data_IF_328058481463
#
_entry.id   IF_328058481463
#
_cell.length_a   1.000
_cell.length_b   1.000
_cell.length_c   1.000
_cell.angle_alpha   90.00
_cell.angle_beta   90.00
_cell.angle_gamma   90.00
#
_symmetry.space_group_name_H-M   'P 1'
#
loop_
_entity.id
_entity.type
_entity.pdbx_description
1 polymer ?
#
# COMPACT_ATOMS: atom_id res chain seq x y z
N UNK A 1 10.59 4.12 -15.60
CA UNK A 1 10.58 4.92 -17.32
C UNK A 1 9.77 5.82 -16.98
N UNK A 2 10.67 7.21 -17.52
CA UNK A 2 9.77 8.05 -17.15
C UNK A 2 9.25 8.68 -18.64
N UNK A 3 7.51 9.25 -18.66
CA UNK A 3 6.87 9.34 -19.37
C UNK A 3 6.65 11.05 -19.18
N UNK A 4 6.62 11.92 -19.89
CA UNK A 4 6.55 13.60 -19.84
C UNK A 4 5.48 13.42 -21.41
N UNK A 5 4.54 14.23 -19.75
CA UNK A 5 3.13 14.77 -20.99
C UNK A 5 3.58 16.19 -21.44
N UNK A 6 3.33 16.46 -21.84
CA UNK A 6 2.92 18.28 -22.53
C UNK A 6 1.95 18.59 -22.41
N UNK A 7 0.78 19.53 -21.84
CA UNK A 7 0.06 19.85 -22.13
C UNK A 7 0.62 21.65 -22.10
N UNK A 8 -0.15 22.38 -23.41
CA UNK A 8 0.36 23.65 -23.43
C UNK A 8 0.48 24.21 -22.52
N UNK A 9 1.63 25.36 -22.64
CA UNK A 9 1.81 26.20 -21.25
C UNK A 9 2.45 25.94 -19.72
N UNK A 10 3.81 25.47 -20.27
CA UNK A 10 4.67 25.49 -18.67
C UNK A 10 4.37 24.60 -17.65
N UNK A 11 3.30 23.23 -17.57
CA UNK A 11 3.81 22.52 -16.45
C UNK A 11 4.39 21.16 -17.11
N UNK A 12 5.60 20.82 -16.63
CA UNK A 12 5.86 19.48 -17.08
C UNK A 12 5.70 18.11 -15.70
N UNK A 13 4.53 17.69 -16.16
CA UNK A 13 4.37 16.58 -14.90
C UNK A 13 4.66 15.77 -15.24
N UNK A 14 6.18 14.78 -14.67
CA UNK A 14 6.62 13.90 -14.59
C UNK A 14 6.14 12.57 -13.89
N UNK A 15 5.91 11.30 -14.47
CA UNK A 15 5.53 10.08 -14.01
C UNK A 15 6.28 9.19 -13.64
N UNK A 16 7.10 8.37 -12.56
CA UNK A 16 7.59 7.49 -12.54
C UNK A 16 6.69 6.65 -11.81
N UNK A 17 7.01 5.40 -12.00
CA UNK A 17 6.77 4.09 -11.65
C UNK A 17 7.44 2.71 -11.09
N UNK A 18 7.62 2.57 -10.54
CA UNK A 18 8.20 0.82 -9.58
C UNK A 18 7.22 -0.14 -9.07
N UNK A 19 7.38 -1.63 -9.21
CA UNK A 19 6.60 -2.00 -8.59
C UNK A 19 7.82 -3.25 -7.40
N UNK A 20 7.32 -2.73 -6.16
CA UNK A 20 7.77 -3.88 -5.19
C UNK A 20 7.17 -5.31 -5.42
N UNK A 21 8.22 -6.00 -4.94
CA UNK A 21 7.98 -7.79 -4.51
C UNK A 21 8.35 -7.85 -3.55
N UNK A 22 7.31 -8.23 -2.92
CA UNK A 22 7.61 -9.20 -1.49
C UNK A 22 6.99 -10.24 -1.35
N UNK A 23 7.46 -11.25 -0.09
CA UNK A 23 6.91 -12.44 0.29
C UNK A 23 6.35 -11.99 1.32
N UNK A 24 5.10 -11.96 1.69
CA UNK A 24 4.19 -11.76 3.51
C UNK A 24 3.73 -12.97 3.61
N UNK A 25 3.61 -13.22 5.02
CA UNK A 25 3.32 -14.02 5.50
C UNK A 25 1.45 -14.27 5.76
N UNK A 26 1.24 -15.27 5.34
CA UNK A 26 -0.51 -15.33 5.96
C UNK A 26 -0.75 -14.78 7.06
N UNK A 27 -2.09 -13.74 6.75
CA UNK A 27 -2.44 -12.76 7.84
C UNK A 27 -1.19 -12.04 8.42
N UNK A 28 -0.24 -10.97 7.58
CA UNK A 28 0.37 -10.14 7.88
C UNK A 28 0.72 -8.97 7.10
N UNK A 29 1.63 -8.11 8.23
CA UNK A 29 1.84 -6.95 7.77
C UNK A 29 3.24 -6.71 7.69
N UNK A 30 3.71 -5.90 6.36
CA UNK A 30 4.85 -5.40 6.49
C UNK A 30 4.80 -4.39 5.92
N UNK A 31 5.78 -3.76 6.54
CA UNK A 31 6.38 -1.89 6.63
C UNK A 31 7.49 -2.10 5.38
N UNK A 32 6.69 -1.13 4.18
CA UNK A 32 7.30 -0.46 2.86
C UNK A 32 8.39 0.56 2.72
N UNK A 33 7.76 1.44 4.23
CA UNK A 33 7.90 2.98 4.08
C UNK A 33 9.35 3.14 3.50
N UNK A 34 10.64 2.60 3.64
CA UNK A 34 11.69 2.46 3.10
C UNK A 34 11.62 2.73 1.72
N UNK A 35 11.48 1.64 1.26
CA UNK A 35 10.84 1.35 0.06
C UNK A 35 10.40 2.43 -0.78
N UNK A 36 8.92 2.85 -0.36
CA UNK A 36 8.29 4.03 -0.61
C UNK A 36 9.29 5.10 -1.09
N UNK A 37 10.01 5.49 0.15
CA UNK A 37 10.90 6.80 0.01
C UNK A 37 11.72 6.49 -0.98
N UNK A 38 12.59 5.14 -0.71
CA UNK A 38 13.71 5.07 -2.31
C UNK A 38 13.15 5.17 -3.92
N UNK A 39 11.88 4.48 -3.75
CA UNK A 39 11.57 4.97 -5.29
C UNK A 39 11.07 6.69 -5.22
N UNK A 40 10.33 7.29 -4.08
CA UNK A 40 10.43 8.73 -4.39
C UNK A 40 11.72 9.23 -4.90
N UNK A 41 12.65 8.87 -4.02
CA UNK A 41 14.05 9.77 -4.42
C UNK A 41 14.51 9.66 -5.54
N UNK A 42 14.06 8.86 -6.09
CA UNK A 42 14.82 7.53 -7.49
C UNK A 42 14.04 8.61 -8.74
N UNK A 43 12.67 8.79 -8.09
CA UNK A 43 11.70 9.44 -9.19
C UNK A 43 12.31 10.58 -10.14
N UNK A 44 13.11 11.83 -8.98
CA UNK A 44 13.12 12.94 -8.85
C UNK A 44 12.44 14.13 -8.64
N UNK A 45 11.04 13.81 -8.34
CA UNK A 45 10.21 14.25 -8.36
C UNK A 45 10.19 15.05 -6.90
N UNK A 46 10.12 16.59 -7.21
CA UNK A 46 10.49 17.30 -5.49
C UNK A 46 8.77 17.48 -4.94
N UNK A 47 7.91 18.03 -5.64
CA UNK A 47 6.54 18.34 -5.76
C UNK A 47 5.14 17.55 -5.99
N UNK A 48 4.59 17.13 -5.38
CA UNK A 48 3.31 16.05 -6.22
C UNK A 48 2.68 15.12 -5.09
N UNK A 49 2.29 14.21 -5.70
CA UNK A 49 2.04 12.61 -4.69
C UNK A 49 2.71 11.35 -5.07
N UNK A 50 2.52 10.74 -4.37
CA UNK A 50 3.00 9.18 -4.31
C UNK A 50 1.72 8.29 -4.42
N UNK A 51 1.27 7.10 -5.34
CA UNK A 51 0.26 6.47 -4.99
C UNK A 51 0.40 5.46 -4.72
N UNK A 52 0.47 4.75 -3.63
CA UNK A 52 0.81 3.02 -3.82
C UNK A 52 -0.74 2.38 -3.83
N UNK A 53 -0.44 1.38 -4.60
CA UNK A 53 -1.36 0.28 -4.77
C UNK A 53 -0.81 -1.07 -4.69
N UNK A 54 -1.83 -2.06 -4.09
CA UNK A 54 -1.65 -3.45 -3.90
C UNK A 54 -2.40 -4.11 -5.01
N UNK A 55 -1.54 -4.77 -6.14
CA UNK A 55 -2.00 -5.88 -6.43
C UNK A 55 -2.38 -7.15 -6.05
N UNK A 56 -3.90 -7.30 -6.50
CA UNK A 56 -4.89 -8.67 -5.45
C UNK A 56 -6.10 -8.09 -4.43
N UNK A 57 -6.79 -9.35 -4.79
CA UNK A 57 -8.03 -9.03 -3.94
C UNK A 57 -7.88 -8.96 -2.49
N UNK A 58 -6.90 -9.82 -2.02
CA UNK A 58 -6.76 -10.33 -0.59
C UNK A 58 -5.49 -9.57 -0.43
N UNK A 59 -5.04 -8.69 -0.63
CA UNK A 59 -3.72 -7.49 -0.61
C UNK A 59 -4.52 -5.92 -0.04
N UNK A 60 -3.62 -5.59 1.30
CA UNK A 60 -4.30 -4.41 0.96
C UNK A 60 -3.27 -3.02 1.33
N UNK A 61 -3.36 -2.10 1.19
CA UNK A 61 -2.34 -1.19 1.98
C UNK A 61 -2.82 -0.17 3.09
N UNK A 62 -1.71 0.14 3.88
CA UNK A 62 -2.48 1.36 4.69
C UNK A 62 -1.46 1.70 5.44
N UNK A 63 -1.63 3.02 5.80
CA UNK A 63 -0.66 4.08 6.70
C UNK A 63 -0.92 3.69 8.04
N UNK A 64 -0.98 3.54 9.15
CA UNK A 64 -0.77 3.78 10.80
C UNK A 64 0.78 3.26 11.16
N UNK A 65 0.79 3.48 12.74
CA UNK A 65 2.06 3.20 13.58
C UNK A 65 1.75 1.44 13.27
N UNK A 66 3.44 1.30 13.21
CA UNK A 66 3.79 0.20 12.60
C UNK A 66 4.24 -0.56 14.39
N UNK A 67 3.44 -0.49 15.37
CA UNK A 67 3.64 -1.21 16.71
C UNK A 67 2.90 -2.68 16.46
N UNK A 68 3.49 -3.44 17.44
CA UNK A 68 3.15 -5.21 17.75
C UNK A 68 2.00 -4.98 18.32
N UNK A 69 1.52 -4.15 19.32
CA UNK A 69 -0.04 -4.77 20.44
C UNK A 69 -1.31 -3.83 19.22
N UNK A 70 -0.82 -2.99 18.53
CA UNK A 70 -1.28 -2.33 17.44
C UNK A 70 -1.67 -3.16 16.35
N UNK A 71 -1.05 -3.80 15.98
CA UNK A 71 -1.29 -4.79 14.78
C UNK A 71 -1.94 -6.10 15.05
N UNK A 72 -1.58 -6.76 16.26
CA UNK A 72 -2.47 -7.67 16.73
C UNK A 72 -4.06 -6.80 17.06
N UNK A 73 -4.27 -5.94 17.79
CA UNK A 73 -5.59 -5.21 18.02
C UNK A 73 -6.30 -5.26 16.53
N UNK A 74 -5.74 -4.60 15.67
CA UNK A 74 -6.56 -4.72 13.81
C UNK A 74 -6.24 -5.99 13.41
N UNK A 75 -5.69 -7.20 13.67
CA UNK A 75 -5.73 -8.60 13.19
C UNK A 75 -7.20 -9.07 13.59
N UNK A 76 -7.16 -9.04 15.31
CA UNK A 76 -8.85 -9.07 16.44
C UNK A 76 -9.90 -8.59 16.28
N UNK A 77 -9.95 -7.54 15.70
CA UNK A 77 -10.84 -6.05 15.18
C UNK A 77 -11.48 -7.13 14.06
N UNK A 78 -10.24 -7.01 12.75
CA UNK A 78 -10.33 -7.95 11.46
C UNK A 78 -11.50 -9.48 11.55
N UNK A 79 -11.11 -10.32 12.50
CA UNK A 79 -11.61 -11.04 12.80
C UNK A 79 -12.90 -11.32 13.37
N UNK A 80 -13.27 -9.78 14.15
CA UNK A 80 -14.75 -9.92 14.63
C UNK A 80 -15.15 -9.90 13.53
N UNK A 81 -14.99 -8.89 12.50
CA UNK A 81 -15.80 -8.46 11.45
C UNK A 81 -16.25 -9.49 10.37
N UNK A 82 -14.46 -9.97 9.91
CA UNK A 82 -14.59 -11.19 9.07
C UNK A 82 -13.83 -12.34 9.48
N UNK A 83 -14.66 -13.00 10.31
CA UNK A 83 -13.67 -13.61 11.17
C UNK A 83 -13.47 -15.18 10.29
N UNK A 84 -12.72 -16.13 10.02
CA UNK A 84 -12.11 -17.05 9.83
C UNK A 84 -13.13 -18.45 9.56
N UNK A 85 -13.76 -18.65 10.85
CA UNK A 85 -14.80 -19.68 11.05
C UNK A 85 -16.26 -19.62 10.14
N UNK A 86 -16.55 -17.80 9.84
CA UNK A 86 -17.51 -18.12 9.51
C UNK A 86 -17.88 -18.68 7.94
N UNK A 87 -19.30 -19.01 7.91
CA UNK A 87 -19.56 -19.56 6.34
C UNK A 87 -19.69 -18.24 5.74
N UNK A 88 -19.39 -18.73 4.66
CA UNK A 88 -19.79 -17.51 3.37
C UNK A 88 -20.06 -17.97 1.78
N UNK A 89 -20.70 -17.07 1.63
CA UNK A 89 -21.27 -17.76 -0.02
C UNK A 89 -19.91 -17.92 -0.98
N UNK A 90 -18.77 -17.28 -0.58
CA UNK A 90 -17.92 -17.53 -1.06
C UNK A 90 -16.89 -18.49 -0.10
N UNK A 91 -17.05 -19.70 -0.53
CA UNK A 91 -16.34 -20.62 0.80
C UNK A 91 -15.04 -20.76 0.99
N UNK A 92 -14.34 -20.50 0.19
CA UNK A 92 -13.14 -20.69 -0.01
C UNK A 92 -11.80 -19.35 0.89
N UNK A 93 -12.48 -18.39 0.83
CA UNK A 93 -11.33 -17.09 1.46
C UNK A 93 -12.58 -16.07 1.10
N UNK A 94 -13.32 -16.23 1.04
CA UNK A 94 -14.50 -14.70 1.66
C UNK A 94 -13.53 -13.35 2.38
N UNK A 95 -13.40 -14.08 3.74
CA UNK A 95 -12.75 -13.34 4.72
C UNK A 95 -11.70 -12.54 4.61
N UNK A 96 -11.06 -12.87 3.49
CA UNK A 96 -9.63 -13.24 3.23
C UNK A 96 -9.85 -11.29 2.08
N UNK A 97 -10.65 -11.81 0.85
CA UNK A 97 -11.39 -10.68 0.29
C UNK A 97 -12.50 -9.46 1.64
N UNK A 98 -12.76 -9.48 2.16
CA UNK A 98 -13.78 -8.48 2.83
C UNK A 98 -13.13 -7.77 3.37
N UNK A 99 -11.58 -8.56 4.29
CA UNK A 99 -10.63 -7.64 5.51
C UNK A 99 -10.08 -6.71 4.47
N UNK A 100 -9.15 -6.95 3.08
CA UNK A 100 -8.90 -6.48 2.15
C UNK A 100 -9.85 -5.19 1.53
N UNK A 101 -10.93 -5.39 1.31
CA UNK A 101 -12.14 -4.51 1.08
C UNK A 101 -12.20 -3.28 1.82
N UNK A 102 -12.21 -4.16 3.02
CA UNK A 102 -12.11 -2.64 4.09
C UNK A 102 -10.95 -1.92 4.54
N UNK A 103 -10.20 -2.74 3.95
CA UNK A 103 -8.42 -1.32 4.44
C UNK A 103 -8.08 -0.90 3.71
N UNK A 104 -8.69 -1.45 2.33
CA UNK A 104 -8.46 -0.59 0.47
C UNK A 104 -6.96 -1.31 0.35
N UNK A 105 -7.17 -1.20 -1.01
CA UNK A 105 -6.12 -1.75 -2.30
C UNK A 105 -5.09 -0.55 -2.42
N UNK A 106 -5.53 0.79 -2.16
CA UNK A 106 -4.55 1.84 -2.40
C UNK A 106 -4.15 2.94 -1.39
N UNK A 107 -2.95 3.69 -1.25
CA UNK A 107 -2.86 4.97 -0.65
C UNK A 107 -2.29 5.61 -1.16
N UNK A 108 -2.82 7.71 -0.80
CA UNK A 108 -1.81 8.32 -1.51
C UNK A 108 -1.45 8.92 -0.80
N UNK A 109 0.34 9.70 -0.59
CA UNK A 109 0.64 10.30 -0.21
C UNK A 109 1.35 11.61 -0.59
N UNK A 110 1.33 12.77 -0.09
CA UNK A 110 1.68 14.28 -0.45
C UNK A 110 3.68 14.17 -0.53
N UNK A 111 4.33 14.43 -2.01
CA UNK A 111 5.74 14.40 -2.16
C UNK A 111 6.11 15.84 -1.74
N UNK A 112 7.14 16.31 -0.89
CA UNK A 112 7.37 17.50 -0.93
C UNK A 112 8.56 17.77 -0.58
N UNK A 113 9.50 18.33 -1.72
CA UNK A 113 10.89 19.09 -1.44
C UNK A 113 11.83 17.41 -1.47
N UNK A 114 11.21 16.63 -2.29
CA UNK A 114 11.66 15.12 -2.48
C UNK A 114 11.62 13.84 -1.41
N UNK A 115 10.38 14.10 -0.75
CA UNK A 115 10.40 13.37 0.14
C UNK A 115 8.40 13.17 0.46
N UNK A 116 8.56 12.23 0.73
CA UNK A 116 6.97 11.68 1.65
C UNK A 116 6.63 12.63 2.52
N UNK A 117 5.60 12.95 2.65
CA UNK A 117 4.86 13.52 3.99
C UNK A 117 4.57 12.77 4.78
N UNK A 118 4.60 12.29 6.01
CA UNK A 118 4.24 11.63 7.37
C UNK A 118 4.40 11.62 8.42
N UNK A 119 3.28 11.62 9.46
CA UNK A 119 3.34 11.75 10.72
C UNK A 119 4.53 10.45 11.56
N UNK A 120 4.69 11.45 12.41
CA UNK A 120 5.55 10.61 13.60
C UNK A 120 5.48 9.10 12.98
N UNK A 121 4.47 8.57 13.74
CA UNK A 121 4.44 7.09 13.62
C UNK A 121 3.76 6.69 12.59
N UNK A 122 3.13 7.53 11.85
CA UNK A 122 3.16 6.91 10.14
C UNK A 122 4.02 5.68 9.17
N UNK A 123 3.86 4.64 9.37
CA UNK A 123 3.83 3.60 8.24
C UNK A 123 3.26 3.34 7.12
N UNK A 124 4.04 3.51 6.32
CA UNK A 124 3.27 2.72 5.04
C UNK A 124 3.50 0.96 4.99
N UNK A 125 2.38 0.40 5.68
CA UNK A 125 2.63 -1.19 5.24
C UNK A 125 1.59 -2.25 4.08
N UNK A 126 1.94 -3.00 3.99
CA UNK A 126 1.03 -3.98 2.68
C UNK A 126 0.69 -5.32 3.76
N UNK A 127 -0.76 -5.26 3.35
CA UNK A 127 -1.02 -6.58 4.31
C UNK A 127 -1.65 -7.60 3.47
N UNK A 128 -1.37 -8.73 3.91
CA UNK A 128 -1.51 -10.09 2.95
C UNK A 128 -2.68 -11.03 4.13
N UNK A 129 -3.96 -10.77 3.65
CA UNK A 129 -5.07 -11.47 3.87
C UNK A 129 -5.46 -12.88 3.70
N UNK A 130 -4.53 -13.07 2.68
CA UNK A 130 -4.78 -14.66 2.17
C UNK A 130 -4.75 -15.89 3.41
N UNK A 131 -5.43 -16.65 2.90
CA UNK A 131 -4.75 -17.81 3.63
C UNK A 131 -3.57 -18.88 3.64
N UNK A 132 -2.84 -17.97 2.57
CA UNK A 132 -1.51 -18.64 2.56
C UNK A 132 -0.61 -17.71 2.59
N UNK A 133 1.04 -17.46 2.72
CA UNK A 133 1.84 -16.94 2.12
C UNK A 133 1.93 -16.56 0.88
N UNK A 134 2.25 -15.24 0.41
CA UNK A 134 2.20 -14.92 -0.58
C UNK A 134 2.97 -13.85 -1.36
N UNK A 135 3.38 -14.39 -2.62
CA UNK A 135 4.18 -13.07 -3.26
C UNK A 135 3.51 -12.11 -3.54
N UNK A 136 3.85 -10.77 -3.15
CA UNK A 136 2.71 -9.83 -3.56
C UNK A 136 3.54 -8.35 -3.94
N UNK A 137 2.74 -7.98 -4.94
CA UNK A 137 2.97 -7.21 -5.75
C UNK A 137 2.46 -5.47 -5.58
N UNK A 138 3.24 -4.57 -5.05
CA UNK A 138 2.94 -3.33 -5.08
C UNK A 138 3.31 -2.09 -6.15
N UNK A 139 2.63 -1.37 -6.78
CA UNK A 139 2.89 -0.37 -7.31
C UNK A 139 2.79 0.51 -6.95
N UNK A 140 3.91 1.38 -7.14
CA UNK A 140 4.14 2.83 -6.44
C UNK A 140 4.03 4.01 -7.57
N UNK A 141 3.66 4.68 -7.58
CA UNK A 141 3.56 5.74 -8.79
C UNK A 141 3.58 7.24 -8.23
N UNK A 142 4.89 7.81 -8.73
CA UNK A 142 5.05 8.88 -8.56
C UNK A 142 4.68 9.83 -9.26
N UNK A 143 3.98 11.23 -9.35
CA UNK A 143 3.27 12.54 -10.28
C UNK A 143 3.90 13.41 -9.42
N UNK A 144 4.21 14.27 -10.41
CA UNK A 144 4.79 15.78 -9.84
C UNK A 144 5.26 16.24 -11.21
N UNK A 145 5.95 17.63 -10.23
CA UNK A 145 7.45 17.99 -10.89
C UNK A 145 8.59 18.28 -9.95
#
# INVERSE_FOLDING_TARGET
MYQKFIISNHIINMVYSETIKLKIKSQDFFDITDKVESIVKRSKIQNGICTIFSVGGTSSVLINENEPMLIQDLKDCLEKIASEEKIYHHAKNAYSHIRAALVGGSQTVPVKDGDIILGTWQSIMIANFDVDDREREVVVTVVGE
#
